data_IF_036228754696
#
_entry.id   IF_036228754696
#
_cell.length_a   1.000
_cell.length_b   1.000
_cell.length_c   1.000
_cell.angle_alpha   90.00
_cell.angle_beta   90.00
_cell.angle_gamma   90.00
#
_symmetry.space_group_name_H-M   'P 1'
#
loop_
_entity.id
_entity.type
_entity.pdbx_description
1 polymer ?
#
# COMPACT_ATOMS: atom_id res chain seq x y z
N UNK A 1 -10.03 9.63 -9.98
CA UNK A 1 -9.32 7.76 -10.23
C UNK A 1 -7.72 7.61 -10.11
N UNK A 2 -7.54 6.66 -8.93
CA UNK A 2 -6.20 6.73 -8.85
C UNK A 2 -5.46 5.44 -9.27
N UNK A 3 -4.10 5.35 -9.36
CA UNK A 3 -3.76 3.82 -10.25
C UNK A 3 -2.75 3.47 -8.50
N UNK A 4 -3.78 2.10 -8.41
CA UNK A 4 -3.20 1.38 -6.91
C UNK A 4 -2.39 0.39 -7.19
N UNK A 5 -0.86 0.13 -7.06
CA UNK A 5 -0.07 -0.51 -6.91
C UNK A 5 -0.06 -1.61 -5.85
N UNK A 6 -0.40 -2.96 -5.57
CA UNK A 6 -0.49 -3.66 -4.55
C UNK A 6 1.07 -4.64 -4.84
N UNK A 7 1.60 -4.51 -3.88
CA UNK A 7 3.11 -5.35 -3.88
C UNK A 7 3.01 -6.12 -2.37
N UNK A 8 3.60 -7.54 -3.12
CA UNK A 8 3.05 -8.60 -2.50
C UNK A 8 1.90 -9.23 -1.83
N UNK A 9 0.61 -8.38 -2.23
CA UNK A 9 -0.41 -8.91 -2.10
C UNK A 9 -1.15 -10.23 -2.45
N UNK A 10 -1.70 -10.91 -1.68
CA UNK A 10 -2.26 -12.23 -2.50
C UNK A 10 -3.84 -11.38 -2.97
N UNK A 11 -4.26 -12.79 -3.19
CA UNK A 11 -4.82 -12.77 -4.38
C UNK A 11 -6.19 -12.34 -3.74
N UNK A 12 -6.27 -13.37 -2.76
CA UNK A 12 -7.60 -13.27 -1.86
C UNK A 12 -7.58 -11.74 -1.55
N UNK A 13 -6.96 -11.13 -0.65
CA UNK A 13 -6.77 -9.90 -0.11
C UNK A 13 -6.58 -8.70 -1.62
N UNK A 14 -5.75 -8.90 -2.22
CA UNK A 14 -6.56 -7.97 -3.52
C UNK A 14 -7.89 -7.72 -3.73
N UNK A 15 -8.33 -8.98 -3.99
CA UNK A 15 -10.15 -9.10 -4.14
C UNK A 15 -10.88 -7.92 -3.35
N UNK A 16 -10.21 -8.01 -1.92
CA UNK A 16 -11.02 -7.24 -1.33
C UNK A 16 -10.40 -5.96 -1.20
N UNK A 17 -9.54 -5.37 -1.63
CA UNK A 17 -9.00 -4.35 -1.76
C UNK A 17 -9.55 -3.39 -2.91
N UNK A 18 -10.14 -3.95 -3.66
CA UNK A 18 -10.58 -3.62 -5.25
C UNK A 18 -11.97 -3.54 -4.99
N UNK A 19 -13.02 -4.51 -3.75
CA UNK A 19 -13.87 -3.98 -3.62
C UNK A 19 -14.37 -2.81 -2.58
N UNK A 20 -13.50 -2.26 -1.89
CA UNK A 20 -13.13 -0.90 -0.91
C UNK A 20 -13.04 -0.17 -1.62
N UNK A 21 -12.38 -0.20 -2.91
CA UNK A 21 -11.77 0.91 -3.70
C UNK A 21 -12.45 0.91 -4.79
N UNK A 22 -13.96 0.82 -5.21
CA UNK A 22 -14.44 0.45 -6.57
C UNK A 22 -14.10 2.04 -7.50
N UNK A 23 -13.64 3.09 -7.14
CA UNK A 23 -13.12 4.41 -8.13
C UNK A 23 -12.15 4.26 -8.36
N UNK A 24 -11.18 3.13 -8.17
CA UNK A 24 -9.63 3.51 -8.46
C UNK A 24 -9.58 1.99 -9.38
N UNK A 25 -8.41 2.55 -9.98
CA UNK A 25 -7.82 1.22 -10.59
C UNK A 25 -6.04 0.76 -9.54
N UNK A 26 -6.90 -0.85 -9.30
CA UNK A 26 -5.83 -1.48 -8.76
C UNK A 26 -4.96 -2.79 -9.64
N UNK A 27 -3.85 -2.10 -9.22
CA UNK A 27 -2.54 -3.03 -10.55
C UNK A 27 -1.98 -4.02 -9.75
N UNK A 28 -1.38 -5.22 -9.88
CA UNK A 28 -0.30 -6.15 -8.88
C UNK A 28 0.84 -6.49 -9.84
N UNK A 29 1.16 -5.34 -10.85
CA UNK A 29 2.67 -5.79 -11.67
C UNK A 29 2.88 -4.59 -11.31
N UNK A 30 4.83 -4.56 -12.12
CA UNK A 30 5.55 -3.79 -11.92
C UNK A 30 5.58 -3.35 -13.35
N UNK A 31 4.62 -3.05 -14.11
CA UNK A 31 4.03 -2.89 -15.65
C UNK A 31 3.80 -1.14 -15.41
N UNK A 32 3.57 -0.53 -14.22
CA UNK A 32 3.15 0.70 -14.06
C UNK A 32 3.74 1.53 -13.42
N UNK A 33 4.67 2.13 -14.78
CA UNK A 33 5.91 3.04 -14.22
C UNK A 33 6.21 4.16 -12.71
N UNK A 34 4.73 4.54 -13.37
CA UNK A 34 4.74 5.73 -11.75
C UNK A 34 2.64 5.40 -11.14
N UNK A 35 2.64 4.47 -10.80
CA UNK A 35 1.85 4.52 -9.91
C UNK A 35 1.17 5.84 -8.49
N UNK A 36 -0.05 5.70 -8.63
CA UNK A 36 -0.41 6.85 -7.21
C UNK A 36 0.20 6.91 -6.04
N UNK A 37 -0.02 5.00 -5.93
CA UNK A 37 -0.40 4.60 -4.25
C UNK A 37 0.40 3.63 -4.77
N UNK A 38 0.83 2.79 -3.30
CA UNK A 38 0.99 1.51 -3.72
C UNK A 38 1.35 1.40 -1.96
N UNK A 39 0.76 0.07 -2.00
CA UNK A 39 0.27 -1.26 -0.98
C UNK A 39 0.72 -1.80 -0.72
N UNK A 40 1.75 -1.77 0.23
CA UNK A 40 2.39 -3.47 0.38
C UNK A 40 2.12 -3.93 1.37
N UNK A 41 2.23 -5.65 1.59
CA UNK A 41 2.60 -6.41 2.52
C UNK A 41 3.83 -6.98 2.95
N UNK A 42 3.94 -5.88 4.15
CA UNK A 42 5.16 -5.97 4.62
C UNK A 42 5.92 -7.62 4.86
N UNK A 43 5.16 -8.26 5.24
CA UNK A 43 5.42 -9.75 6.04
C UNK A 43 6.10 -10.81 4.29
N UNK A 44 5.73 -10.09 2.99
CA UNK A 44 6.03 -10.66 2.45
C UNK A 44 7.41 -9.74 1.25
N UNK A 45 7.55 -8.63 1.33
CA UNK A 45 7.91 -7.96 0.72
C UNK A 45 8.91 -7.15 1.71
N UNK A 46 10.40 -6.97 1.00
CA UNK A 46 11.38 -6.08 2.13
C UNK A 46 10.67 -4.35 1.60
N UNK A 47 10.63 -3.76 2.85
CA UNK A 47 10.39 -2.70 2.77
C UNK A 47 11.08 -1.46 2.30
N UNK A 48 12.81 -1.80 2.38
CA UNK A 48 13.71 -1.13 1.66
C UNK A 48 13.66 -1.09 -0.07
N UNK A 49 13.10 -2.39 -0.20
CA UNK A 49 13.05 -2.72 -2.18
C UNK A 49 12.17 -1.84 -2.30
N UNK A 50 10.80 -1.43 -1.54
CA UNK A 50 9.72 -0.96 -2.20
C UNK A 50 9.97 0.46 -2.31
N UNK A 51 10.58 1.02 -1.02
CA UNK A 51 10.97 2.34 -1.40
C UNK A 51 11.87 2.96 -2.40
N UNK A 52 12.69 1.84 -2.63
CA UNK A 52 13.82 1.86 -3.83
C UNK A 52 13.08 1.94 -5.15
N UNK A 53 11.88 1.29 -5.20
CA UNK A 53 11.10 0.66 -6.26
C UNK A 53 10.36 1.87 -7.00
N UNK A 54 9.67 3.35 -6.06
CA UNK A 54 9.04 3.95 -5.78
C UNK A 54 9.21 5.16 -4.86
N UNK A 55 10.69 5.64 -5.03
CA UNK A 55 10.77 6.80 -3.91
C UNK A 55 9.99 8.37 -4.04
N UNK A 56 9.09 8.46 -5.00
CA UNK A 56 8.56 9.46 -4.97
C UNK A 56 7.14 9.70 -5.06
N UNK A 57 6.85 7.95 -4.38
CA UNK A 57 5.09 7.70 -4.65
C UNK A 57 4.61 7.38 -3.22
N UNK A 58 3.96 7.84 -2.57
CA UNK A 58 3.27 7.70 -1.51
C UNK A 58 3.06 6.14 -1.06
N UNK A 59 3.42 5.46 -0.19
CA UNK A 59 3.31 3.88 0.35
C UNK A 59 2.98 3.71 1.66
N UNK A 60 1.94 2.83 1.63
CA UNK A 60 1.13 2.21 2.49
C UNK A 60 1.59 0.88 3.11
N UNK A 61 2.35 0.47 3.94
CA UNK A 61 2.39 -0.94 4.37
C UNK A 61 1.74 -1.34 5.55
N UNK A 62 1.47 -2.94 5.41
CA UNK A 62 0.24 -3.61 6.16
C UNK A 62 1.05 -4.55 6.70
N UNK A 63 0.85 -5.25 8.23
CA UNK A 63 1.00 -6.78 8.34
C UNK A 63 0.20 -6.93 9.33
N UNK A 64 -0.10 -7.83 9.98
CA UNK A 64 -0.12 -8.47 11.08
C UNK A 64 -0.05 -7.56 12.42
N UNK A 65 -0.96 -7.51 13.62
CA UNK A 65 -1.22 -6.29 14.82
C UNK A 65 0.40 -7.15 15.47
N UNK A 66 0.96 -8.38 15.59
CA UNK A 66 1.46 -9.20 16.21
C UNK A 66 3.01 -8.86 15.47
N UNK A 67 2.92 -8.26 14.16
CA UNK A 67 4.51 -8.41 13.68
C UNK A 67 5.41 -6.71 13.86
N UNK A 68 5.32 -6.52 15.10
CA UNK A 68 6.35 -4.95 15.89
C UNK A 68 7.40 -4.86 14.73
N UNK A 69 8.33 -6.04 14.42
CA UNK A 69 9.50 -6.03 14.04
C UNK A 69 9.17 -5.46 12.25
N UNK A 70 7.95 -6.02 11.74
CA UNK A 70 7.83 -5.88 10.57
C UNK A 70 7.51 -4.21 10.38
N UNK A 71 6.71 -3.80 11.25
CA UNK A 71 5.80 -2.22 11.42
C UNK A 71 6.90 -1.72 11.34
N UNK A 72 8.26 -1.92 12.08
CA UNK A 72 9.40 -1.55 12.75
C UNK A 72 10.31 -0.96 11.22
N UNK A 73 10.42 -1.70 10.61
CA UNK A 73 11.50 -1.94 9.16
C UNK A 73 10.77 -1.07 8.29
N UNK A 74 9.46 -1.05 8.41
CA UNK A 74 8.37 -0.02 7.26
C UNK A 74 8.34 1.15 7.62
N UNK A 75 8.68 1.82 9.11
CA UNK A 75 8.74 3.03 9.05
C UNK A 75 10.20 3.38 8.99
N UNK A 76 10.81 2.42 9.69
CA UNK A 76 12.12 2.92 9.35
C UNK A 76 12.90 2.85 7.92
N UNK A 77 12.12 2.54 6.92
CA UNK A 77 12.55 2.92 5.50
C UNK A 77 11.82 3.64 4.82
N UNK A 78 10.77 4.39 5.59
CA UNK A 78 9.99 5.73 5.72
C UNK A 78 8.56 5.39 4.36
N UNK A 79 7.78 4.40 5.37
CA UNK A 79 6.70 4.60 4.24
C UNK A 79 6.06 5.67 4.82
N UNK A 80 5.00 5.81 4.02
CA UNK A 80 4.14 6.90 4.41
C UNK A 80 3.09 6.56 5.27
N UNK A 81 2.82 5.50 5.69
CA UNK A 81 2.05 5.06 6.41
C UNK A 81 2.06 3.47 6.79
N UNK A 82 2.26 3.50 7.85
CA UNK A 82 2.36 1.60 8.11
C UNK A 82 1.30 1.74 9.17
N UNK A 83 -0.01 0.42 8.76
CA UNK A 83 -0.79 -0.04 9.86
C UNK A 83 -1.12 -1.38 9.86
N UNK A 84 -1.81 -1.96 10.41
CA UNK A 84 -1.98 -3.22 10.94
C UNK A 84 -3.38 -3.62 9.48
N UNK A 85 -3.55 -5.07 9.55
CA UNK A 85 -4.28 -5.39 8.08
C UNK A 85 -5.37 -4.82 8.10
N UNK A 86 -6.11 -5.18 9.60
CA UNK A 86 -7.60 -4.91 10.02
C UNK A 86 -7.71 -3.06 9.76
N UNK A 87 -7.20 -2.99 10.01
CA UNK A 87 -6.88 -0.81 10.36
C UNK A 87 -7.03 -0.54 9.17
N UNK A 88 -6.39 -0.87 7.87
CA UNK A 88 -6.36 -0.74 6.69
C UNK A 88 -7.40 -1.21 5.86
N UNK A 89 -8.60 -2.94 5.64
CA UNK A 89 -9.55 -2.88 5.47
C UNK A 89 -10.73 -2.17 5.74
N UNK A 90 -11.06 -1.16 7.49
CA UNK A 90 -11.73 -0.23 7.44
C UNK A 90 -11.42 1.05 6.86
N UNK A 91 -9.84 1.38 6.30
CA UNK A 91 -9.46 3.14 6.48
C UNK A 91 -9.30 3.28 5.31
N UNK A 92 -9.22 2.02 4.21
CA UNK A 92 -8.93 1.81 2.86
C UNK A 92 -9.11 3.29 2.03
N UNK A 93 -10.21 3.37 1.75
CA UNK A 93 -10.75 4.39 0.68
C UNK A 93 -9.84 5.83 1.48
N UNK A 94 -10.49 6.15 2.78
CA UNK A 94 -10.06 7.44 3.06
C UNK A 94 -8.55 7.46 3.01
N UNK A 95 -7.46 6.37 3.43
CA UNK A 95 -6.56 6.34 3.08
C UNK A 95 -5.74 7.01 1.58
N UNK A 96 -6.58 6.39 0.60
CA UNK A 96 -6.30 6.56 -0.82
C UNK A 96 -6.54 8.13 -0.96
N UNK A 97 -7.71 8.53 -0.60
CA UNK A 97 -8.44 9.96 -0.66
C UNK A 97 -6.87 11.00 0.09
N UNK A 98 -6.52 10.73 1.44
CA UNK A 98 -5.61 11.19 2.14
C UNK A 98 -3.91 11.30 1.00
N UNK A 99 -4.06 10.04 1.00
CA UNK A 99 -2.29 10.13 0.08
C UNK A 99 -2.45 10.38 -0.97
N UNK A 100 -3.56 10.00 -1.84
CA UNK A 100 -3.01 10.73 -3.27
C UNK A 100 -4.18 11.71 -3.33
N UNK A 101 -3.24 12.73 -2.70
CA UNK A 101 -4.47 14.06 -2.96
C UNK A 101 -4.53 14.80 -3.99
N UNK A 102 -5.63 15.12 -4.55
CA UNK A 102 -6.05 15.20 -6.14
C UNK A 102 -5.36 16.91 -6.02
N UNK A 103 -4.96 16.86 -7.16
CA UNK A 103 -3.84 18.54 -7.64
C UNK A 103 -4.98 19.50 -7.70
N UNK A 104 -4.33 20.13 -6.56
CA UNK A 104 -5.32 21.80 -6.57
C UNK A 104 -5.22 22.70 -7.56
#
# INVERSE_FOLDING_TARGET
MATILLAGVDLFFRAKLEGLLPGHHVVTTDSVAEPDLVIADIARVDPDEVVDAWPDVPIVGFTNHTDKAGLQRAHTAGFDQVIVKSALVERAPQLVEELVAPPS
#
